data_IF_791356627724
#
_entry.id   IF_791356627724
#
_cell.length_a   1.000
_cell.length_b   1.000
_cell.length_c   1.000
_cell.angle_alpha   90.00
_cell.angle_beta   90.00
_cell.angle_gamma   90.00
#
_symmetry.space_group_name_H-M   'P 1'
#
loop_
_entity.id
_entity.type
_entity.pdbx_description
1 polymer ?
#
# COMPACT_ATOMS: atom_id res chain seq x y z
N UNK A 1 -18.45 -38.32 2.21
CA UNK A 1 -19.65 -37.61 3.23
C UNK A 1 -18.62 -38.08 4.37
N UNK A 2 -17.78 -37.45 5.19
CA UNK A 2 -17.11 -37.45 6.63
C UNK A 2 -18.56 -37.06 7.59
N UNK A 3 -18.31 -38.58 8.36
CA UNK A 3 -18.43 -38.75 9.90
C UNK A 3 -18.98 -37.57 10.88
N UNK A 4 -19.98 -37.47 11.40
CA UNK A 4 -20.85 -36.80 12.63
C UNK A 4 -19.77 -36.63 13.79
N UNK A 5 -18.88 -35.48 13.73
CA UNK A 5 -17.69 -35.17 14.50
C UNK A 5 -18.72 -34.08 14.88
N UNK A 6 -18.36 -34.29 16.73
CA UNK A 6 -19.04 -32.88 17.75
C UNK A 6 -18.54 -31.64 17.06
N UNK A 7 -19.34 -30.54 16.82
CA UNK A 7 -18.97 -29.59 16.42
C UNK A 7 -19.41 -28.36 18.17
N UNK A 8 -18.27 -28.36 18.40
CA UNK A 8 -18.63 -27.38 19.97
C UNK A 8 -17.90 -25.95 19.29
N UNK A 9 -18.56 -24.91 19.88
CA UNK A 9 -18.54 -23.30 20.17
C UNK A 9 -17.99 -22.67 21.28
N UNK A 10 -16.88 -22.29 21.39
CA UNK A 10 -16.68 -21.25 22.69
C UNK A 10 -17.66 -20.34 22.58
N UNK A 11 -17.56 -19.61 24.03
CA UNK A 11 -18.12 -18.43 24.18
C UNK A 11 -17.95 -16.94 23.05
N UNK A 12 -18.78 -16.39 22.92
CA UNK A 12 -18.42 -15.16 22.36
C UNK A 12 -17.62 -14.27 23.01
N UNK A 13 -16.42 -13.65 22.64
CA UNK A 13 -15.65 -12.52 23.32
C UNK A 13 -15.60 -11.67 22.52
N UNK A 14 -15.73 -10.31 22.97
CA UNK A 14 -15.48 -9.20 22.52
C UNK A 14 -14.10 -8.79 22.15
N UNK A 15 -13.80 -7.92 20.54
CA UNK A 15 -12.81 -7.66 20.92
C UNK A 15 -12.73 -6.46 19.71
N UNK A 16 -11.96 -5.46 20.11
CA UNK A 16 -11.74 -3.84 19.43
C UNK A 16 -11.40 -4.14 17.88
N UNK A 17 -12.29 -4.01 16.66
CA UNK A 17 -11.73 -3.71 15.29
C UNK A 17 -11.21 -2.48 15.13
N UNK A 18 -9.84 -2.56 14.68
CA UNK A 18 -9.16 -0.87 14.54
C UNK A 18 -9.20 -1.29 13.05
N UNK A 19 -9.99 0.08 12.72
CA UNK A 19 -9.41 0.33 11.08
C UNK A 19 -8.82 1.45 10.83
N UNK A 20 -8.21 1.50 9.58
CA UNK A 20 -7.36 2.38 8.51
C UNK A 20 -7.87 3.60 9.00
N UNK A 21 -8.98 3.96 9.29
CA UNK A 21 -9.49 5.60 9.56
C UNK A 21 -9.28 6.07 11.10
N UNK A 22 -8.74 5.16 12.03
CA UNK A 22 -8.42 4.48 13.39
C UNK A 22 -9.94 4.85 14.15
N UNK A 23 -10.87 4.45 13.06
CA UNK A 23 -12.27 4.27 13.74
C UNK A 23 -12.04 2.70 14.31
N UNK A 24 -13.05 2.41 15.73
CA UNK A 24 -12.95 1.18 16.67
C UNK A 24 -14.36 1.02 16.03
N UNK A 25 -14.53 -0.47 15.98
CA UNK A 25 -15.47 -1.08 16.18
C UNK A 25 -15.69 -2.25 16.68
N UNK A 26 -16.86 -2.57 17.74
CA UNK A 26 -16.49 -3.58 18.23
C UNK A 26 -17.60 -5.63 17.63
N UNK A 27 -16.41 -5.88 17.44
CA UNK A 27 -17.03 -7.25 17.27
C UNK A 27 -17.03 -8.80 17.65
N UNK A 28 -17.21 -9.58 17.88
CA UNK A 28 -17.26 -10.63 18.77
C UNK A 28 -17.00 -11.89 18.04
N UNK A 29 -16.07 -12.55 18.44
CA UNK A 29 -15.26 -13.75 18.14
C UNK A 29 -15.26 -15.01 19.13
N UNK A 30 -15.62 -16.43 18.30
CA UNK A 30 -15.56 -17.22 18.87
C UNK A 30 -14.89 -18.80 18.24
N UNK A 31 -14.24 -19.14 18.80
CA UNK A 31 -14.13 -20.94 18.15
C UNK A 31 -14.61 -21.77 17.92
N UNK A 32 -14.45 -22.59 16.56
CA UNK A 32 -15.26 -23.39 16.56
C UNK A 32 -14.50 -24.69 16.58
N UNK A 33 -14.44 -26.10 16.74
CA UNK A 33 -13.41 -26.96 17.34
C UNK A 33 -14.53 -28.53 16.75
N UNK A 34 -14.19 -28.60 15.97
CA UNK A 34 -14.45 -29.80 15.75
C UNK A 34 -13.69 -31.32 15.81
N UNK A 35 -14.42 -32.05 17.09
CA UNK A 35 -14.18 -32.88 17.64
C UNK A 35 -13.31 -32.25 18.81
N UNK A 36 -11.81 -32.36 18.47
CA UNK A 36 -10.61 -32.01 19.57
C UNK A 36 -9.95 -30.95 18.56
N UNK A 37 -9.58 -29.93 19.71
CA UNK A 37 -8.43 -28.64 19.13
C UNK A 37 -7.17 -29.36 18.62
N UNK A 38 -7.29 -29.20 17.07
CA UNK A 38 -5.93 -29.36 16.34
C UNK A 38 -4.96 -27.89 15.58
N UNK A 39 -3.88 -28.45 15.53
CA UNK A 39 -2.90 -26.91 15.59
C UNK A 39 -4.02 -25.98 14.24
N UNK A 40 -5.05 -26.88 13.33
CA UNK A 40 -5.69 -25.93 12.76
C UNK A 40 -7.12 -25.06 13.17
N UNK A 41 -6.84 -24.27 13.62
CA UNK A 41 -8.11 -23.50 14.46
C UNK A 41 -9.50 -22.86 13.97
N UNK A 42 -10.50 -22.46 13.22
CA UNK A 42 -11.14 -22.43 13.02
C UNK A 42 -12.15 -21.63 14.12
N UNK A 43 -12.49 -19.82 13.23
CA UNK A 43 -13.03 -18.96 14.21
C UNK A 43 -13.95 -18.75 13.32
N UNK A 44 -15.47 -17.68 14.11
CA UNK A 44 -16.00 -17.15 13.26
C UNK A 44 -16.11 -15.89 14.37
N UNK A 45 -16.51 -14.92 13.25
CA UNK A 45 -16.76 -13.31 13.57
C UNK A 45 -17.84 -12.97 13.03
N UNK A 46 -18.40 -11.88 14.22
CA UNK A 46 -19.41 -11.37 13.70
C UNK A 46 -19.66 -9.67 14.20
N UNK A 47 -19.95 -9.28 14.12
CA UNK A 47 -21.06 -7.56 14.92
C UNK A 47 -22.15 -7.63 15.41
N UNK A 48 -22.69 -8.92 14.88
CA UNK A 48 -23.98 -8.97 16.02
C UNK A 48 -24.11 -10.88 16.26
N UNK A 49 -24.17 -11.12 17.42
CA UNK A 49 -24.18 -12.42 17.81
C UNK A 49 -25.39 -12.79 18.28
N UNK A 50 -26.84 -12.43 18.25
CA UNK A 50 -27.76 -12.95 17.80
C UNK A 50 -28.42 -13.30 16.58
N UNK A 51 -28.49 -11.81 15.73
CA UNK A 51 -28.43 -11.74 14.50
C UNK A 51 -27.81 -12.61 13.04
N UNK A 52 -26.18 -12.46 13.28
CA UNK A 52 -25.61 -13.33 12.42
C UNK A 52 -25.89 -12.40 11.22
N UNK A 53 -25.34 -11.25 10.90
CA UNK A 53 -25.70 -11.16 9.88
C UNK A 53 -24.84 -11.06 8.55
N UNK A 54 -24.98 -11.87 7.70
CA UNK A 54 -24.07 -12.50 6.17
C UNK A 54 -23.37 -11.70 5.81
N UNK A 55 -23.12 -10.19 5.95
CA UNK A 55 -22.51 -9.35 5.27
C UNK A 55 -21.36 -8.92 6.53
N UNK A 56 -21.24 -9.20 7.54
CA UNK A 56 -20.43 -9.05 8.31
C UNK A 56 -20.47 -10.04 9.42
N UNK A 57 -20.62 -11.27 9.14
CA UNK A 57 -20.02 -12.99 9.79
C UNK A 57 -19.42 -13.58 9.10
N UNK A 58 -18.30 -13.89 9.55
CA UNK A 58 -17.15 -14.54 8.63
C UNK A 58 -16.42 -15.46 9.11
N UNK A 59 -16.17 -16.63 8.37
CA UNK A 59 -15.57 -18.18 9.23
C UNK A 59 -13.99 -17.65 8.72
N UNK A 60 -13.18 -18.33 9.59
CA UNK A 60 -11.79 -18.31 9.46
C UNK A 60 -10.94 -19.39 10.03
N UNK A 61 -10.14 -19.69 9.28
CA UNK A 61 -9.23 -20.92 9.42
C UNK A 61 -7.72 -20.09 9.25
N UNK A 62 -6.98 -20.79 10.61
CA UNK A 62 -5.49 -20.35 10.70
C UNK A 62 -4.94 -21.45 11.65
N UNK A 63 -3.23 -21.14 11.06
CA UNK A 63 -2.75 -22.37 12.14
C UNK A 63 -1.50 -21.54 13.01
N UNK A 64 -2.25 -20.38 12.84
CA UNK A 64 -1.25 -19.20 13.95
C UNK A 64 -1.52 -19.89 15.19
N UNK A 65 -0.21 -20.26 16.45
CA UNK A 65 -0.26 -20.49 17.75
C UNK A 65 -0.66 -19.28 18.80
N UNK A 66 -0.88 -19.47 20.27
CA UNK A 66 -0.84 -18.72 20.89
C UNK A 66 -2.46 -18.32 20.89
N UNK A 67 -2.50 -17.18 22.44
CA UNK A 67 -3.61 -16.27 22.34
C UNK A 67 -3.82 -14.98 21.81
N UNK A 68 -5.05 -15.89 20.02
CA UNK A 68 -4.97 -15.04 19.01
C UNK A 68 -6.85 -14.76 18.74
N UNK A 69 -7.42 -14.37 20.05
CA UNK A 69 -8.94 -13.96 20.08
C UNK A 69 -8.78 -12.48 20.00
N UNK A 70 -8.17 -12.13 20.41
CA UNK A 70 -8.09 -10.39 20.17
C UNK A 70 -7.20 -10.08 18.90
N UNK A 71 -6.37 -10.74 18.35
CA UNK A 71 -5.71 -10.14 17.27
C UNK A 71 -5.69 -11.29 15.53
N UNK A 72 -6.54 -12.02 15.66
CA UNK A 72 -7.42 -12.82 14.14
C UNK A 72 -7.95 -12.03 13.43
N UNK A 73 -9.47 -11.15 14.33
CA UNK A 73 -10.07 -10.37 13.73
C UNK A 73 -9.10 -9.25 13.10
N UNK A 74 -8.10 -8.86 13.57
CA UNK A 74 -7.46 -7.35 13.33
C UNK A 74 -6.32 -7.76 11.91
N UNK A 75 -6.11 -8.68 12.20
CA UNK A 75 -4.67 -9.56 11.03
C UNK A 75 -5.50 -9.53 9.86
N UNK A 76 -6.56 -10.46 9.81
CA UNK A 76 -7.70 -11.27 9.10
C UNK A 76 -7.87 -9.68 8.06
N UNK A 77 -8.53 -8.98 8.72
CA UNK A 77 -8.96 -7.49 8.36
C UNK A 77 -7.91 -6.63 7.88
N UNK A 78 -6.46 -6.77 7.81
CA UNK A 78 -5.30 -6.62 6.80
C UNK A 78 -5.58 -6.60 5.66
N UNK A 79 -6.25 -7.69 5.38
CA UNK A 79 -6.46 -8.42 3.41
C UNK A 79 -6.80 -6.92 2.92
N UNK A 80 -7.59 -6.21 3.16
CA UNK A 80 -8.01 -5.06 2.35
C UNK A 80 -7.25 -3.99 2.25
N UNK A 81 -5.90 -4.01 2.79
CA UNK A 81 -4.97 -3.08 2.10
C UNK A 81 -4.14 -3.76 0.90
N UNK A 82 -4.31 -4.95 0.29
CA UNK A 82 -4.36 -5.94 -1.07
C UNK A 82 -5.29 -5.36 -2.10
N UNK A 83 -6.86 -4.81 -1.35
CA UNK A 83 -7.51 -4.60 -2.44
C UNK A 83 -7.11 -2.92 -2.60
N UNK A 84 -7.01 -2.13 -1.76
CA UNK A 84 -6.72 -1.00 -1.57
C UNK A 84 -5.30 -1.06 -2.51
N UNK A 85 -4.60 -1.74 -2.59
CA UNK A 85 -3.14 -1.43 -3.30
C UNK A 85 -3.66 -1.79 -5.20
N UNK A 86 -4.34 -3.06 -5.28
CA UNK A 86 -4.63 -3.04 -6.63
C UNK A 86 -5.53 -2.02 -7.40
N UNK A 87 -6.16 -1.46 -6.18
CA UNK A 87 -7.39 -0.27 -6.73
C UNK A 87 -6.24 0.71 -7.60
N UNK A 88 -5.05 0.98 -6.26
CA UNK A 88 -4.23 2.07 -6.98
C UNK A 88 -3.53 1.53 -8.03
N UNK A 89 -3.19 0.53 -8.47
CA UNK A 89 -2.10 -0.05 -9.82
C UNK A 89 -3.30 -0.05 -10.88
N UNK A 90 -4.10 -0.20 -10.87
CA UNK A 90 -5.49 -0.07 -11.98
C UNK A 90 -5.84 1.45 -12.07
N UNK A 91 -6.11 2.03 -10.95
CA UNK A 91 -6.27 4.05 -11.51
C UNK A 91 -5.49 4.42 -11.76
N UNK A 92 -4.39 4.36 -10.97
CA UNK A 92 -3.60 5.45 -10.80
C UNK A 92 -1.83 5.23 -11.80
N UNK A 93 -1.77 3.46 -11.58
CA UNK A 93 -0.33 3.52 -12.62
C UNK A 93 -0.43 2.49 -13.89
N UNK A 94 -2.09 2.64 -14.61
CA UNK A 94 -2.19 2.22 -15.48
C UNK A 94 -1.81 0.57 -15.29
N UNK A 95 -2.10 -0.04 -14.83
CA UNK A 95 -2.52 -1.61 -15.16
C UNK A 95 -3.02 -2.32 -16.22
N UNK A 96 -4.11 -1.01 -16.45
CA UNK A 96 -5.48 -1.13 -17.40
C UNK A 96 -5.24 -0.73 -19.04
N UNK A 97 -4.21 -0.32 -18.82
CA UNK A 97 -3.43 0.61 -20.11
C UNK A 97 -2.79 0.35 -20.95
N UNK A 98 -2.00 -1.18 -20.81
CA UNK A 98 -1.59 -1.39 -21.65
C UNK A 98 -2.08 -2.06 -22.76
N UNK A 99 -1.53 -1.82 -24.19
CA UNK A 99 -2.08 -2.30 -25.45
C UNK A 99 -1.01 -3.47 -25.88
N UNK A 100 -0.33 -4.33 -25.18
CA UNK A 100 0.19 -5.38 -25.61
C UNK A 100 -0.31 -6.59 -25.13
N UNK A 101 -0.06 -7.62 -26.05
CA UNK A 101 -0.95 -8.88 -25.86
C UNK A 101 0.51 -9.97 -26.38
N UNK A 102 1.25 -10.14 -25.50
CA UNK A 102 2.42 -10.91 -25.44
C UNK A 102 2.35 -11.19 -24.02
N UNK A 103 2.42 -12.42 -23.66
CA UNK A 103 1.96 -12.76 -22.00
C UNK A 103 3.29 -12.09 -21.50
N UNK A 104 4.66 -12.20 -22.05
CA UNK A 104 6.10 -11.91 -21.63
C UNK A 104 6.02 -10.45 -21.53
N UNK A 105 5.39 -9.83 -22.52
CA UNK A 105 5.25 -8.07 -21.91
C UNK A 105 4.73 -7.73 -21.23
N UNK A 106 3.19 -8.39 -20.98
CA UNK A 106 2.28 -8.04 -19.96
C UNK A 106 2.99 -8.54 -18.49
N UNK A 107 3.92 -9.61 -18.56
CA UNK A 107 4.01 -10.17 -16.80
C UNK A 107 5.30 -8.54 -16.87
N UNK A 108 6.26 -8.54 -17.62
CA UNK A 108 7.20 -7.24 -17.57
C UNK A 108 6.45 -6.27 -17.14
N UNK A 109 5.29 -5.39 -17.97
CA UNK A 109 4.49 -4.28 -17.72
C UNK A 109 3.91 -4.43 -16.19
N UNK A 110 3.76 -5.37 -15.56
CA UNK A 110 3.38 -6.01 -13.92
C UNK A 110 4.09 -5.60 -13.28
N UNK A 111 5.40 -6.61 -13.10
CA UNK A 111 6.83 -6.15 -12.48
C UNK A 111 6.86 -4.51 -12.28
N UNK A 112 6.91 -3.94 -13.84
CA UNK A 112 7.03 -2.51 -13.97
C UNK A 112 6.22 -1.29 -12.81
N UNK A 113 4.53 -2.01 -13.09
CA UNK A 113 3.85 -1.57 -12.19
C UNK A 113 3.82 -1.91 -10.95
N UNK A 114 4.30 -2.96 -10.53
CA UNK A 114 4.76 -3.19 -9.22
C UNK A 114 5.57 -2.75 -8.46
N UNK A 115 6.86 -2.58 -9.29
CA UNK A 115 7.92 -1.72 -8.93
C UNK A 115 7.51 -0.41 -8.51
N UNK A 116 6.79 0.73 -9.66
CA UNK A 116 6.42 1.57 -9.19
C UNK A 116 5.69 1.95 -7.95
N UNK A 117 4.54 0.86 -7.80
CA UNK A 117 3.56 0.55 -6.35
C UNK A 117 4.34 1.11 -5.24
N UNK A 118 5.64 -0.16 -4.84
CA UNK A 118 6.56 -0.19 -4.05
C UNK A 118 7.11 0.77 -3.66
N UNK A 119 8.02 1.76 -4.53
CA UNK A 119 8.45 2.86 -4.75
C UNK A 119 7.80 3.91 -4.14
N UNK A 120 6.69 3.98 -4.43
CA UNK A 120 5.46 4.88 -3.51
C UNK A 120 5.36 4.76 -2.41
N UNK A 121 5.03 3.44 -2.06
CA UNK A 121 4.53 2.95 -0.66
C UNK A 121 5.31 3.20 0.05
N UNK A 122 6.89 3.18 -0.19
CA UNK A 122 7.63 3.10 0.67
C UNK A 122 8.48 4.91 1.11
N UNK A 123 7.88 5.76 0.53
CA UNK A 123 7.74 6.71 0.93
C UNK A 123 6.65 7.03 1.89
N UNK A 124 5.84 6.18 2.22
CA UNK A 124 5.10 6.56 3.60
C UNK A 124 5.63 6.83 4.70
N UNK A 125 5.14 7.48 5.62
CA UNK A 125 5.28 8.00 7.00
C UNK A 125 5.38 6.77 7.66
N UNK A 126 4.98 5.85 7.29
CA UNK A 126 5.50 4.45 8.39
C UNK A 126 6.29 3.65 8.34
N UNK A 127 7.33 3.71 6.87
CA UNK A 127 8.14 3.06 6.37
C UNK A 127 9.20 4.43 7.28
N UNK A 128 8.85 5.55 6.75
CA UNK A 128 9.93 6.59 7.46
C UNK A 128 9.91 6.62 8.94
N UNK A 129 9.06 6.55 9.41
CA UNK A 129 9.18 6.41 10.98
C UNK A 129 9.91 5.07 11.53
N UNK A 130 9.47 3.93 10.88
CA UNK A 130 10.66 3.19 10.83
C UNK A 130 11.82 2.94 10.87
N UNK A 131 12.09 3.50 9.72
CA UNK A 131 13.63 4.34 9.86
C UNK A 131 14.54 5.22 10.15
N UNK A 132 13.95 6.03 11.05
CA UNK A 132 14.22 6.61 12.14
C UNK A 132 15.70 6.90 12.81
N UNK A 133 16.32 5.33 12.22
CA UNK A 133 18.10 5.41 12.58
C UNK A 133 19.15 6.18 11.34
N UNK A 134 18.19 6.55 9.94
CA UNK A 134 19.19 6.35 9.21
C UNK A 134 18.65 7.52 8.20
N UNK A 135 19.55 8.70 7.47
CA UNK A 135 19.15 9.44 6.62
C UNK A 135 18.17 10.40 6.14
N UNK A 136 17.09 10.63 6.93
CA UNK A 136 16.03 11.74 6.51
C UNK A 136 16.91 12.84 7.38
N UNK A 137 17.10 13.80 6.45
CA UNK A 137 17.75 15.55 6.87
C UNK A 137 19.37 15.25 6.26
N UNK A 138 19.70 15.30 5.24
CA UNK A 138 20.77 16.33 4.17
C UNK A 138 19.49 17.31 3.86
N UNK A 139 19.44 18.35 4.84
CA UNK A 139 19.11 19.85 4.78
C UNK A 139 17.17 19.90 5.00
N UNK A 140 17.07 20.14 5.76
CA UNK A 140 15.37 20.15 6.15
C UNK A 140 14.85 21.50 5.09
N UNK A 141 15.82 22.44 5.03
CA UNK A 141 15.55 23.45 4.02
C UNK A 141 15.05 23.18 2.80
N UNK A 142 15.74 22.08 1.79
CA UNK A 142 15.55 21.69 0.62
C UNK A 142 13.89 21.21 0.18
N UNK A 143 13.39 20.26 1.63
CA UNK A 143 11.81 19.96 1.61
C UNK A 143 10.72 20.89 1.63
N UNK A 144 11.40 22.67 2.75
CA UNK A 144 10.74 23.30 2.38
C UNK A 144 10.18 23.88 0.63
N UNK A 145 11.33 23.40 -0.02
CA UNK A 145 11.25 24.72 -1.62
C UNK A 145 10.71 23.93 -2.19
N UNK A 146 10.62 22.14 -2.06
CA UNK A 146 9.52 21.39 -2.87
C UNK A 146 7.92 21.55 -2.06
N UNK A 147 7.97 21.52 -0.86
CA UNK A 147 6.87 22.38 -0.40
C UNK A 147 5.69 23.37 -0.82
N UNK A 148 6.64 24.84 -1.03
CA UNK A 148 6.33 25.62 -2.07
C UNK A 148 5.80 25.62 -3.29
N UNK A 149 5.76 24.46 -4.00
CA UNK A 149 5.19 24.07 -5.12
C UNK A 149 3.46 24.34 -4.89
N UNK A 150 2.84 24.58 -6.02
CA UNK A 150 1.55 24.97 -5.59
C UNK A 150 0.69 24.01 -5.93
N UNK A 151 0.97 23.00 -7.11
CA UNK A 151 0.74 21.55 -6.79
C UNK A 151 1.10 20.43 -5.58
N UNK A 152 1.81 20.89 -4.84
CA UNK A 152 2.71 19.85 -3.82
C UNK A 152 1.38 19.26 -2.63
N UNK A 153 1.32 18.19 -2.46
CA UNK A 153 0.20 17.59 -1.49
C UNK A 153 0.77 17.17 -0.47
N UNK A 154 0.39 18.01 1.00
CA UNK A 154 0.68 17.56 2.42
C UNK A 154 0.42 16.38 3.24
N UNK A 155 -1.22 16.15 2.61
CA UNK A 155 -1.90 14.99 2.84
C UNK A 155 -1.13 13.49 3.18
N UNK A 156 -0.96 13.35 4.16
CA UNK A 156 -1.25 11.67 4.51
C UNK A 156 -1.65 10.18 3.45
N UNK A 157 -1.09 10.25 2.49
CA UNK A 157 -1.60 8.93 1.53
C UNK A 157 -1.42 9.10 0.20
N UNK A 158 -1.32 7.26 0.12
CA UNK A 158 -0.40 6.80 -1.24
C UNK A 158 -0.45 8.09 -2.55
N UNK A 159 -2.25 8.35 -2.95
CA UNK A 159 -2.40 9.34 -3.99
C UNK A 159 -1.27 10.31 -3.80
N UNK A 160 -1.22 11.12 -2.76
CA UNK A 160 -0.35 12.63 -2.70
C UNK A 160 0.93 12.33 -2.46
N UNK A 161 1.16 10.70 -2.29
CA UNK A 161 2.80 11.10 -2.08
C UNK A 161 3.19 10.41 -3.49
N UNK A 162 2.16 9.15 -4.62
CA UNK A 162 2.40 9.71 -6.36
C UNK A 162 2.50 10.81 -6.57
N UNK A 163 1.68 12.19 -6.67
CA UNK A 163 1.54 13.27 -7.19
C UNK A 163 2.79 13.85 -6.75
N UNK A 164 3.56 13.64 -5.61
CA UNK A 164 4.54 14.52 -5.24
C UNK A 164 5.61 13.83 -6.03
N UNK A 165 6.11 12.52 -6.20
CA UNK A 165 7.21 12.00 -6.69
C UNK A 165 6.30 12.14 -8.20
N UNK A 166 5.55 12.55 -8.62
CA UNK A 166 5.39 12.68 -10.12
C UNK A 166 5.67 14.30 -10.21
N UNK A 167 5.85 15.45 -9.86
CA UNK A 167 6.22 16.63 -9.54
C UNK A 167 7.70 16.37 -9.63
N UNK A 168 8.45 15.92 -8.65
CA UNK A 168 9.42 15.45 -8.97
C UNK A 168 10.24 14.79 -10.09
N UNK A 169 9.74 13.71 -10.58
CA UNK A 169 10.29 13.46 -11.41
C UNK A 169 9.91 14.25 -13.58
N UNK A 170 9.13 14.72 -13.35
CA UNK A 170 8.40 15.81 -14.39
C UNK A 170 9.59 17.00 -15.03
N UNK A 171 10.31 17.25 -14.63
CA UNK A 171 11.41 17.59 -15.34
C UNK A 171 12.29 16.88 -16.15
N UNK A 172 12.37 15.94 -15.74
CA UNK A 172 12.84 14.94 -16.55
C UNK A 172 12.68 14.42 -18.01
N UNK A 173 11.04 14.26 -16.94
CA UNK A 173 9.94 13.61 -18.37
C UNK A 173 10.01 14.84 -19.63
N UNK A 174 9.48 16.05 -19.17
CA UNK A 174 9.79 17.03 -20.09
C UNK A 174 10.63 17.18 -20.85
N UNK A 175 12.19 17.26 -19.89
CA UNK A 175 12.90 16.90 -21.24
C UNK A 175 13.02 16.04 -22.49
N UNK A 176 12.91 14.79 -21.89
CA UNK A 176 12.63 13.65 -22.78
C UNK A 176 11.41 14.18 -24.11
N UNK A 177 10.60 14.44 -23.61
CA UNK A 177 9.31 14.73 -25.00
C UNK A 177 10.45 15.55 -25.69
N UNK A 178 10.95 16.91 -25.30
CA UNK A 178 11.46 17.83 -25.95
C UNK A 178 12.25 17.91 -26.55
N UNK A 179 13.57 16.79 -26.02
CA UNK A 179 14.35 15.99 -26.61
C UNK A 179 14.49 15.92 -28.43
N UNK A 180 13.67 15.64 -29.16
CA UNK A 180 13.41 15.06 -30.67
C UNK A 180 13.24 16.69 -31.49
N UNK A 181 12.32 17.81 -30.80
CA UNK A 181 12.62 18.99 -31.51
C UNK A 181 13.95 19.51 -31.30
N UNK A 182 14.89 19.95 -30.29
CA UNK A 182 15.99 20.45 -29.95
C UNK A 182 17.38 19.31 -30.80
N UNK A 183 16.86 18.18 -31.58
CA UNK A 183 17.38 18.04 -32.33
C UNK A 183 17.37 18.86 -33.95
N UNK A 184 16.46 18.73 -34.00
CA UNK A 184 15.54 19.82 -35.08
C UNK A 184 16.72 21.46 -35.08
N UNK A 185 16.01 21.77 -33.75
CA UNK A 185 16.12 23.57 -33.76
C UNK A 185 17.42 23.65 -32.66
N UNK A 186 18.51 23.20 -32.40
CA UNK A 186 19.36 23.70 -31.42
C UNK A 186 18.45 24.95 -30.17
N UNK A 187 18.78 24.57 -28.85
CA UNK A 187 18.15 25.42 -28.12
C UNK A 187 19.16 25.21 -26.97
N UNK A 188 20.73 25.98 -26.98
CA UNK A 188 21.75 25.27 -25.66
C UNK A 188 21.32 25.69 -24.26
N UNK A 189 20.75 26.78 -24.42
CA UNK A 189 20.26 27.50 -23.09
C UNK A 189 18.76 26.79 -22.50
N UNK A 190 18.26 26.31 -22.96
CA UNK A 190 16.87 25.25 -22.88
C UNK A 190 17.13 24.07 -21.81
N UNK A 191 18.29 23.46 -22.83
CA UNK A 191 18.64 22.28 -22.50
C UNK A 191 19.40 22.07 -20.53
N UNK A 192 20.15 23.35 -20.79
CA UNK A 192 21.16 23.37 -19.91
C UNK A 192 20.09 23.48 -18.94
N UNK A 193 18.94 24.97 -19.14
CA UNK A 193 17.98 24.58 -18.14
C UNK A 193 17.15 23.40 -17.38
N UNK A 194 16.83 22.55 -18.40
CA UNK A 194 16.77 20.87 -17.81
C UNK A 194 17.41 20.73 -16.82
N UNK A 195 18.88 20.19 -17.59
CA UNK A 195 19.87 19.66 -16.76
C UNK A 195 19.58 19.90 -15.40
N UNK A 196 19.67 21.25 -15.12
CA UNK A 196 19.83 22.31 -13.58
C UNK A 196 18.76 21.83 -13.20
N UNK A 197 17.57 21.62 -13.46
CA UNK A 197 16.58 21.70 -12.83
C UNK A 197 16.72 20.01 -12.58
N UNK A 198 16.60 19.03 -13.21
CA UNK A 198 16.53 17.93 -13.18
C UNK A 198 17.90 17.89 -12.19
N UNK A 199 18.81 18.25 -12.17
CA UNK A 199 20.05 18.07 -10.45
C UNK A 199 19.50 19.10 -9.10
N UNK A 200 18.58 19.77 -9.61
CA UNK A 200 17.74 20.17 -7.85
C UNK A 200 16.88 18.83 -7.78
N UNK A 201 15.98 18.66 -9.08
CA UNK A 201 14.95 17.49 -8.61
C UNK A 201 16.03 16.26 -7.24
N UNK A 202 17.19 15.83 -8.31
CA UNK A 202 17.62 14.57 -7.75
C UNK A 202 17.97 14.31 -6.32
N UNK A 203 18.63 16.29 -5.67
CA UNK A 203 18.69 15.94 -4.44
C UNK A 203 17.14 15.65 -3.41
N UNK A 204 16.54 15.55 -4.13
CA UNK A 204 15.67 14.77 -3.07
C UNK A 204 15.99 13.26 -2.84
N UNK A 205 16.00 13.29 -1.47
CA UNK A 205 16.23 11.79 -0.81
C UNK A 205 14.95 10.83 -0.49
N UNK A 206 14.71 10.18 -1.60
CA UNK A 206 13.61 9.40 -1.50
C UNK A 206 14.35 8.09 -0.35
N UNK A 207 12.84 7.50 0.47
CA UNK A 207 13.64 6.49 1.61
C UNK A 207 13.42 5.17 0.56
N UNK A 208 14.75 4.64 0.57
CA UNK A 208 15.17 3.20 -0.17
C UNK A 208 15.66 2.42 1.32
N UNK A 209 14.78 1.28 1.63
CA UNK A 209 15.10 0.55 2.39
C UNK A 209 16.42 -0.37 2.58
N UNK A 210 17.05 -0.61 3.44
CA UNK A 210 18.60 -0.84 3.54
C UNK A 210 18.17 -2.89 3.26
N UNK A 211 18.63 -3.22 2.40
CA UNK A 211 18.20 -4.16 2.05
C UNK A 211 18.52 -5.54 3.03
#
# INVERSE_FOLDING_TARGET
>A
MLSHEKVTRTRWQKFDRIFSSNKIEVHYIREIIFGHRTSLRYWEITTDQALLPPNSTWFLMTNKTGNIQKTVGNIYGLRTWIEYGFKQCKDELGWADYRLTSYEEIEKWWEIVMSAYMMVSFQSEVFQNLSSCSRMINSPSLLLKFQEHPWWNQHKGWKNLLNNLRLIIQPMVFCCLITPWLSVFPIPPLTQGFLRLIDLMNQFNAYVPDG
#
